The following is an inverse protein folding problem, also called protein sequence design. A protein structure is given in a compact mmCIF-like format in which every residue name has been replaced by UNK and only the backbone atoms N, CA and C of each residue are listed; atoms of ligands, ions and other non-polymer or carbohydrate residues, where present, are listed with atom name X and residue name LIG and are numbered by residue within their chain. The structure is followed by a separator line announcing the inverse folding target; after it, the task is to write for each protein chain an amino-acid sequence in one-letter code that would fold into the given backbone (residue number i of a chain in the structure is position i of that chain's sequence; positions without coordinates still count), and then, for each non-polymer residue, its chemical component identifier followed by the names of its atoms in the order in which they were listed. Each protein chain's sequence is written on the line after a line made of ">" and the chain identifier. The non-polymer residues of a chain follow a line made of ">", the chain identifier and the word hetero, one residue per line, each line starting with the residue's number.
data_IF_702850804678
#
_entry.id   IF_702850804678
#
_cell.length_a   1.000
_cell.length_b   1.000
_cell.length_c   1.000
_cell.angle_alpha   90.00
_cell.angle_beta   90.00
_cell.angle_gamma   90.00
#
_symmetry.space_group_name_H-M   'P 1'
#
loop_
_entity.id
_entity.type
_entity.pdbx_description
1 polymer ?
#
# COMPACT_ATOMS: atom_id res chain seq x y z
N UNK A 1 3.77 10.47 -12.58
CA UNK A 1 4.37 10.30 -11.79
C UNK A 1 3.47 10.49 -10.72
N UNK A 2 4.69 10.26 -9.59
CA UNK A 2 3.65 9.47 -8.15
C UNK A 2 5.00 10.09 -6.88
N UNK A 3 3.83 10.38 -5.96
CA UNK A 3 4.63 11.17 -4.10
C UNK A 3 4.45 10.06 -3.32
N UNK A 4 5.26 9.48 -2.57
CA UNK A 4 4.94 8.73 -1.82
C UNK A 4 5.30 9.76 -0.04
N UNK A 5 4.27 9.91 0.64
CA UNK A 5 3.97 10.73 1.68
C UNK A 5 3.54 9.52 3.29
N UNK A 6 3.96 10.00 4.46
CA UNK A 6 3.72 9.85 5.51
C UNK A 6 3.00 10.82 6.19
N UNK A 7 1.97 10.66 6.64
CA UNK A 7 0.81 11.32 7.45
C UNK A 7 0.39 13.02 6.63
N UNK A 8 -1.32 12.39 6.63
CA UNK A 8 -1.89 13.80 6.13
C UNK A 8 -3.33 13.55 6.47
N UNK A 9 -4.42 14.28 7.17
CA UNK A 9 -5.72 14.13 7.20
C UNK A 9 -6.15 15.25 6.53
N UNK A 10 -6.15 16.34 5.44
CA UNK A 10 -6.51 16.78 5.12
C UNK A 10 -8.05 16.04 4.33
N UNK A 11 -8.80 16.86 3.84
CA UNK A 11 -9.73 16.34 3.05
C UNK A 11 -8.93 16.31 1.20
N UNK A 12 -8.54 14.98 1.12
CA UNK A 12 -8.10 15.51 -0.19
C UNK A 12 -9.19 15.07 -1.31
N UNK A 13 -10.42 15.49 -1.49
CA UNK A 13 -11.37 15.26 -2.54
C UNK A 13 -11.16 17.04 -2.62
N UNK A 14 -11.56 17.60 -1.75
CA UNK A 14 -11.22 19.16 -1.62
C UNK A 14 -10.49 20.06 -2.13
N UNK A 15 -9.09 19.21 -2.09
CA UNK A 15 -7.92 19.98 -2.74
C UNK A 15 -7.41 19.26 -3.85
N UNK A 16 -7.84 18.14 -4.35
CA UNK A 16 -7.35 18.03 -5.57
C UNK A 16 -8.49 17.85 -6.34
N UNK A 17 -8.65 18.11 -8.01
CA UNK A 17 -9.45 18.02 -8.86
C UNK A 17 -10.24 16.46 -9.36
N UNK A 18 -11.31 16.39 -8.99
CA UNK A 18 -11.67 14.59 -9.35
C UNK A 18 -11.48 14.04 -10.85
N UNK A 19 -11.03 15.32 -12.12
CA UNK A 19 -10.32 15.02 -12.91
C UNK A 19 -9.06 15.24 -13.43
N UNK A 20 -8.25 15.52 -12.66
CA UNK A 20 -6.61 15.44 -12.58
C UNK A 20 -5.91 14.05 -11.85
N UNK A 21 -5.39 14.02 -12.45
CA UNK A 21 -4.45 12.55 -12.06
C UNK A 21 -3.88 11.84 -13.30
N UNK A 22 -3.80 10.54 -13.30
CA UNK A 22 -3.67 9.60 -14.15
C UNK A 22 -4.97 8.74 -14.65
N UNK A 23 -5.21 8.02 -15.74
CA UNK A 23 -6.20 7.55 -16.19
C UNK A 23 -5.87 6.21 -16.06
N UNK A 24 -6.37 5.15 -14.96
CA UNK A 24 -6.40 3.36 -15.01
C UNK A 24 -8.13 3.17 -14.92
N UNK A 25 -8.02 2.34 -16.22
CA UNK A 25 -9.14 1.85 -16.70
C UNK A 25 -10.05 2.89 -16.50
N UNK A 26 -10.39 3.83 -17.09
CA UNK A 26 -11.57 4.82 -17.50
C UNK A 26 -12.15 5.88 -15.81
N UNK A 27 -10.75 5.44 -15.06
CA UNK A 27 -11.11 6.19 -13.51
C UNK A 27 -9.50 7.29 -13.52
N UNK A 28 -10.28 8.47 -13.03
CA UNK A 28 -8.94 9.28 -13.00
C UNK A 28 -8.50 8.73 -11.22
N UNK A 29 -7.08 8.73 -11.47
CA UNK A 29 -6.81 8.63 -9.80
C UNK A 29 -5.73 9.68 -9.83
N UNK A 30 -5.87 10.32 -8.97
CA UNK A 30 -4.92 11.84 -8.32
C UNK A 30 -4.54 11.28 -7.10
N UNK A 31 -4.68 10.42 -6.19
CA UNK A 31 -4.19 9.74 -5.04
C UNK A 31 -4.54 8.83 -4.59
N UNK A 32 -3.49 7.74 -3.92
CA UNK A 32 -3.37 6.73 -2.88
C UNK A 32 -3.52 6.65 -1.68
N UNK A 33 -4.34 6.57 -0.91
CA UNK A 33 -4.06 6.84 1.31
C UNK A 33 -4.45 5.36 1.13
N UNK A 34 -3.13 5.20 2.66
CA UNK A 34 -3.16 4.17 3.26
C UNK A 34 -2.67 4.56 4.52
N UNK A 35 -4.01 4.95 5.70
CA UNK A 35 -2.85 5.10 6.94
C UNK A 35 -1.79 6.62 6.93
N UNK A 36 -1.11 6.59 7.00
CA UNK A 36 -0.20 7.86 7.28
C UNK A 36 0.82 7.88 5.77
N UNK A 37 0.82 6.36 4.94
CA UNK A 37 1.25 6.53 3.29
C UNK A 37 0.04 7.77 2.89
N UNK A 38 0.70 8.42 1.60
CA UNK A 38 0.14 8.72 0.75
C UNK A 38 0.62 9.05 -0.27
N UNK A 39 0.25 8.72 -1.69
CA UNK A 39 0.50 8.73 -3.24
C UNK A 39 -0.20 9.81 -3.89
N UNK A 40 0.29 10.85 -4.51
CA UNK A 40 -0.33 11.84 -5.32
C UNK A 40 0.53 11.49 -7.05
N UNK A 41 -0.93 11.33 -7.57
CA UNK A 41 -0.51 11.12 -9.37
C UNK A 41 -0.47 11.97 -10.02
N UNK A 42 -0.11 12.70 -11.13
CA UNK A 42 -0.22 13.43 -12.19
C UNK A 42 0.01 13.35 -13.36
N UNK A 43 -0.45 13.96 -14.49
CA UNK A 43 0.13 13.58 -16.01
C UNK A 43 1.48 14.78 -16.21
N UNK A 44 1.66 15.49 -15.23
CA UNK A 44 2.90 16.62 -15.30
C UNK A 44 2.88 16.89 -14.37
N UNK A 45 4.54 17.48 -14.94
CA UNK A 45 5.23 17.85 -13.27
C UNK A 45 4.80 19.04 -12.67
N UNK A 46 4.25 19.92 -13.41
CA UNK A 46 3.30 21.41 -12.91
C UNK A 46 2.04 21.11 -12.44
N UNK A 47 1.47 20.10 -12.71
CA UNK A 47 0.42 19.33 -11.89
C UNK A 47 0.74 18.76 -10.57
N UNK A 48 1.60 17.74 -10.75
CA UNK A 48 1.94 17.49 -9.06
C UNK A 48 2.55 18.28 -8.08
N UNK A 49 3.78 19.44 -8.66
CA UNK A 49 4.16 20.50 -7.79
C UNK A 49 2.67 21.24 -7.34
N UNK A 50 2.00 21.59 -8.33
CA UNK A 50 0.48 22.32 -7.48
C UNK A 50 -0.17 21.21 -6.31
N UNK A 51 -0.10 20.21 -6.87
CA UNK A 51 -0.84 19.33 -5.76
C UNK A 51 0.11 19.47 -4.50
N UNK A 52 1.51 19.11 -4.52
CA UNK A 52 2.26 18.87 -3.72
C UNK A 52 1.94 20.37 -3.02
N UNK A 53 2.01 21.38 -3.23
CA UNK A 53 1.86 22.69 -2.54
C UNK A 53 0.72 22.63 -1.99
N UNK A 54 -0.42 22.71 -2.32
CA UNK A 54 -1.72 22.50 -1.77
C UNK A 54 -2.01 21.51 -0.97
N UNK A 55 -1.27 20.39 -0.83
CA UNK A 55 -1.43 19.34 0.40
C UNK A 55 -0.24 20.06 1.52
N UNK A 56 0.55 20.60 0.97
CA UNK A 56 1.84 20.75 1.89
C UNK A 56 1.01 22.05 3.23
N UNK A 57 0.41 23.18 2.17
CA UNK A 57 -0.54 24.17 3.15
C UNK A 57 -1.84 23.99 4.09
N UNK A 58 -2.49 23.02 3.15
CA UNK A 58 -3.53 22.54 4.45
C UNK A 58 -2.78 21.70 5.44
N UNK A 59 -1.45 20.61 4.90
CA UNK A 59 -1.33 19.85 6.30
C UNK A 59 -0.34 20.86 7.52
N UNK A 60 -0.02 21.46 7.00
CA UNK A 60 0.58 23.29 8.00
C UNK A 60 -0.95 23.33 8.82
N UNK A 61 -1.70 24.05 8.37
CA UNK A 61 -2.79 24.02 8.60
C UNK A 61 -3.46 23.43 10.14
N UNK A 62 -3.27 22.18 9.57
CA UNK A 62 -4.05 20.81 10.39
C UNK A 62 -2.54 20.28 11.40
N UNK A 63 -1.57 21.17 11.69
CA UNK A 63 -0.57 21.11 12.55
C UNK A 63 0.68 19.50 11.85
N UNK A 64 0.47 19.48 11.09
CA UNK A 64 1.11 18.54 9.87
C UNK A 64 2.62 18.94 9.24
N UNK A 65 3.42 18.26 9.40
CA UNK A 65 4.50 18.65 8.12
C UNK A 65 4.92 17.90 7.49
N UNK A 66 5.37 17.99 5.97
CA UNK A 66 5.65 17.21 4.92
C UNK A 66 7.09 17.03 5.55
N UNK A 67 7.17 15.96 5.54
CA UNK A 67 8.71 14.94 5.41
C UNK A 67 9.27 15.17 4.28
N UNK A 68 9.86 15.59 3.79
CA UNK A 68 10.80 16.17 2.55
C UNK A 68 11.84 14.47 2.42
N UNK A 69 12.53 14.43 3.38
CA UNK A 69 13.38 13.22 3.35
C UNK A 69 12.94 11.93 3.34
N UNK A 70 11.83 11.38 3.84
CA UNK A 70 10.74 10.23 3.45
C UNK A 70 10.03 10.70 2.11
N UNK A 71 9.49 11.30 1.63
CA UNK A 71 9.09 11.68 0.49
C UNK A 71 9.71 11.81 -1.09
N UNK A 72 9.47 10.78 -1.89
CA UNK A 72 9.83 10.89 -2.81
C UNK A 72 9.42 10.92 -4.50
N UNK A 73 9.71 10.92 -4.89
CA UNK A 73 9.39 11.49 -6.99
C UNK A 73 9.66 10.22 -7.74
N UNK A 74 8.50 9.91 -8.22
CA UNK A 74 8.86 9.10 -9.33
C UNK A 74 8.46 9.42 -10.37
N UNK A 75 9.18 9.00 -12.05
CA UNK A 75 8.57 9.66 -12.91
C UNK A 75 8.81 8.40 -14.20
N UNK A 76 8.02 8.67 -15.51
CA UNK A 76 8.11 7.67 -16.64
C UNK A 76 9.07 8.53 -17.22
N UNK A 77 9.71 9.60 -17.48
CA UNK A 77 10.41 10.13 -18.20
C UNK A 77 11.51 11.12 -16.87
N UNK A 78 12.59 10.97 -17.51
CA UNK A 78 14.19 11.28 -16.56
C UNK A 78 13.49 13.10 -15.99
N UNK A 79 13.66 13.11 -14.87
CA UNK A 79 13.63 14.25 -14.02
C UNK A 79 14.89 14.50 -13.68
N UNK A 80 15.50 15.70 -13.84
CA UNK A 80 16.66 16.49 -13.48
C UNK A 80 17.33 16.36 -12.13
N UNK A 81 15.98 17.63 -11.77
CA UNK A 81 16.15 17.91 -10.10
C UNK A 81 14.71 18.02 -9.67
N UNK A 82 14.11 17.78 -8.76
CA UNK A 82 13.10 18.35 -7.65
C UNK A 82 12.78 18.91 -6.77
N UNK A 83 12.66 20.40 -6.55
CA UNK A 83 12.82 21.21 -4.74
C UNK A 83 11.70 21.47 -4.56
N UNK A 84 11.45 21.54 -3.27
CA UNK A 84 10.43 22.03 -2.44
C UNK A 84 10.74 22.60 -1.25
N UNK A 85 10.37 23.89 -1.57
CA UNK A 85 11.02 25.41 -0.14
C UNK A 85 12.42 25.04 -0.25
N UNK A 86 12.96 24.78 -1.73
CA UNK A 86 14.98 25.11 -1.45
C UNK A 86 15.47 23.39 -1.08
N UNK A 87 14.88 22.96 -0.65
CA UNK A 87 15.24 21.05 -0.16
C UNK A 87 15.12 20.55 -1.48
N UNK A 88 16.63 19.58 -1.90
CA UNK A 88 15.72 18.51 -2.95
C UNK A 88 15.12 17.25 -2.66
N UNK A 89 13.94 17.00 -3.49
CA UNK A 89 13.52 15.77 -2.97
C UNK A 89 14.53 14.56 -3.79
N UNK A 90 14.25 13.30 -3.15
CA UNK A 90 15.37 11.87 -3.66
C UNK A 90 14.06 11.58 -5.39
N UNK A 91 14.57 11.71 -6.17
CA UNK A 91 14.11 11.23 -7.51
C UNK A 91 14.42 9.39 -7.74
N UNK A 92 13.34 8.61 -7.86
CA UNK A 92 13.27 7.04 -7.52
C UNK A 92 13.24 6.53 -8.41
N UNK A 93 13.66 5.36 -9.73
CA UNK A 93 12.66 4.30 -10.60
C UNK A 93 11.68 3.57 -10.23
N UNK A 94 12.13 3.51 -8.86
CA UNK A 94 10.62 2.36 -8.25
C UNK A 94 10.59 2.37 -6.65
N UNK A 95 9.63 2.23 -6.37
CA UNK A 95 9.06 2.06 -4.47
C UNK A 95 8.20 1.13 -4.20
N UNK A 96 8.24 1.17 -2.84
CA UNK A 96 7.53 0.08 -2.50
C UNK A 96 5.74 0.79 -2.05
N UNK A 97 4.78 0.46 -2.07
CA UNK A 97 3.60 1.20 -1.75
C UNK A 97 2.93 -0.31 -1.30
N UNK A 98 2.52 -0.08 -0.14
CA UNK A 98 1.76 -1.07 0.30
C UNK A 98 2.04 -2.96 -0.13
N UNK A 99 3.44 -2.76 -0.08
CA UNK A 99 3.74 -3.87 -0.59
C UNK A 99 4.18 -4.54 -2.12
N UNK A 100 3.10 -4.15 -2.77
CA UNK A 100 3.30 -4.00 -4.62
C UNK A 100 4.90 -3.04 -4.56
N UNK A 101 5.77 -3.26 -5.41
CA UNK A 101 6.93 -2.48 -6.31
C UNK A 101 6.31 -1.91 -7.41
N UNK A 102 6.08 -0.41 -7.08
CA UNK A 102 5.76 0.60 -8.60
C UNK A 102 7.07 0.77 -9.16
N UNK A 103 7.38 0.91 -10.44
CA UNK A 103 7.97 1.37 -11.21
C UNK A 103 7.84 2.28 -12.11
N UNK A 104 9.09 2.93 -12.62
CA UNK A 104 8.40 4.36 -13.34
C UNK A 104 8.61 3.81 -15.24
N UNK A 105 8.84 2.61 -15.16
CA UNK A 105 8.81 1.99 -16.52
C UNK A 105 6.95 1.42 -17.34
N UNK A 106 5.96 1.47 -16.03
CA UNK A 106 5.12 0.82 -16.28
C UNK A 106 5.41 -0.48 -16.48
N UNK A 107 6.34 -1.40 -16.13
CA UNK A 107 6.66 -2.88 -16.16
C UNK A 107 6.14 -3.54 -14.74
N UNK A 108 4.89 -4.21 -15.00
CA UNK A 108 4.86 -5.20 -13.51
C UNK A 108 5.12 -6.57 -13.82
N UNK A 109 5.91 -7.16 -14.90
CA UNK A 109 6.36 -8.36 -15.27
C UNK A 109 7.36 -8.82 -13.78
N UNK A 110 8.69 -8.30 -13.55
CA UNK A 110 8.70 -8.25 -12.50
C UNK A 110 7.94 -8.33 -10.90
N UNK A 111 7.80 -7.74 -10.46
CA UNK A 111 6.41 -7.43 -9.42
C UNK A 111 5.64 -8.81 -9.53
N UNK A 112 5.09 -9.12 -10.70
CA UNK A 112 4.36 -10.07 -11.05
C UNK A 112 4.93 -11.91 -10.86
N UNK A 113 6.01 -11.92 -11.24
CA UNK A 113 6.91 -13.02 -10.80
C UNK A 113 7.10 -13.18 -9.32
N UNK A 114 7.60 -11.98 -8.79
CA UNK A 114 7.82 -11.90 -7.21
C UNK A 114 6.77 -12.02 -6.45
N UNK A 115 5.35 -11.89 -6.91
CA UNK A 115 4.51 -12.11 -6.08
C UNK A 115 4.25 -13.43 -5.94
N UNK A 116 4.07 -14.18 -7.18
CA UNK A 116 4.27 -15.51 -7.68
C UNK A 116 5.09 -16.71 -6.95
N UNK A 117 6.29 -15.66 -7.25
CA UNK A 117 7.51 -16.34 -6.32
C UNK A 117 6.75 -16.45 -4.54
N UNK A 118 6.78 -15.61 -3.99
CA UNK A 118 5.93 -15.45 -2.57
C UNK A 118 5.13 -16.15 -2.66
N UNK A 119 3.77 -16.39 -3.01
CA UNK A 119 2.55 -16.86 -2.94
C UNK A 119 2.94 -18.90 -2.58
N UNK A 120 3.57 -19.12 -3.85
CA UNK A 120 4.39 -20.49 -3.80
C UNK A 120 4.99 -20.76 -2.72
N UNK A 121 6.39 -19.83 -1.84
CA UNK A 121 7.01 -20.28 -1.03
C UNK A 121 5.83 -20.06 0.34
N UNK A 122 4.81 -19.21 0.45
CA UNK A 122 4.07 -19.30 1.31
C UNK A 122 3.09 -20.32 1.16
N UNK A 123 2.79 -21.19 0.15
CA UNK A 123 1.85 -22.09 -0.02
C UNK A 123 2.88 -23.30 0.59
N UNK A 124 3.66 -23.48 -0.28
CA UNK A 124 4.75 -24.63 0.30
C UNK A 124 5.30 -24.51 2.13
N UNK A 125 5.06 -23.66 2.95
CA UNK A 125 5.08 -23.45 4.16
C UNK A 125 4.10 -24.01 4.54
N UNK A 126 2.47 -23.34 4.45
CA UNK A 126 1.65 -24.00 4.79
C UNK A 126 1.13 -25.07 4.52
N UNK A 127 1.46 -26.28 3.38
CA UNK A 127 1.28 -27.47 3.30
C UNK A 127 2.43 -28.48 4.04
N UNK A 128 3.42 -27.89 4.48
CA UNK A 128 4.27 -28.59 6.10
C UNK A 128 2.93 -28.37 7.50
N UNK A 129 2.30 -27.31 7.39
CA UNK A 129 1.46 -27.30 8.84
C UNK A 129 0.59 -28.03 8.31
N UNK A 130 -0.11 -28.21 7.50
CA UNK A 130 -1.66 -28.85 6.60
C UNK A 130 -0.86 -30.29 7.08
N UNK A 131 0.01 -30.66 6.34
CA UNK A 131 0.26 -32.12 7.08
C UNK A 131 0.40 -32.69 8.50
N UNK A 132 0.82 -31.49 9.41
CA UNK A 132 1.35 -32.05 10.57
C UNK A 132 0.09 -31.89 11.45
N UNK A 133 -1.08 -31.01 10.82
CA UNK A 133 -2.29 -31.27 11.62
C UNK A 133 -3.17 -32.15 11.60
N UNK A 134 -2.93 -32.91 10.13
CA UNK A 134 -3.53 -34.32 9.58
C UNK A 134 -3.07 -35.09 10.24
N UNK A 135 -1.75 -35.56 11.23
CA UNK A 135 -1.18 -36.34 11.81
C UNK A 135 -1.68 -35.97 13.48
N UNK A 136 -2.07 -35.12 13.42
CA UNK A 136 -3.35 -35.43 14.98
C UNK A 136 -4.45 -35.19 15.35
N UNK A 137 -5.47 -34.79 13.83
CA UNK A 137 -6.51 -35.56 13.41
C UNK A 137 -6.88 -36.90 13.68
N UNK A 138 -5.82 -37.50 13.08
CA UNK A 138 -6.02 -39.36 12.91
C UNK A 138 -5.38 -39.97 14.33
N UNK A 139 -5.25 -39.11 15.21
CA UNK A 139 -5.42 -39.72 16.58
C UNK A 139 -6.82 -39.88 16.79
N UNK A 140 -7.65 -40.46 16.84
CA UNK A 140 -9.25 -40.19 17.98
C UNK A 140 -8.63 -40.54 18.92
N UNK A 141 -9.26 -39.45 20.19
CA UNK A 141 -9.03 -40.44 21.56
C UNK A 141 -9.61 -42.08 21.81
N UNK A 142 -8.50 -43.06 22.26
CA UNK A 142 -8.50 -43.48 22.30
C UNK A 142 -9.75 -43.98 23.49
N UNK A 143 -11.24 -44.54 22.85
CA UNK A 143 -12.08 -44.60 23.65
C UNK A 143 -12.03 -45.53 24.78
N UNK A 144 -12.04 -44.44 25.83
CA UNK A 144 -11.80 -44.92 27.91
C UNK A 144 -13.07 -44.59 27.92
N UNK A 145 -14.30 -45.36 28.40
CA UNK A 145 -15.41 -45.31 28.62
C UNK A 145 -15.76 -44.42 30.10
N UNK A 146 -16.45 -43.54 29.68
CA UNK A 146 -17.21 -42.69 30.76
C UNK A 146 -18.57 -42.64 30.62
N UNK A 147 -19.00 -43.45 31.78
CA UNK A 147 -20.26 -43.24 31.47
C UNK A 147 -21.24 -42.21 32.29
N UNK A 148 -22.46 -41.80 31.47
CA UNK A 148 -23.49 -41.02 31.46
C UNK A 148 -23.78 -40.36 33.12
N UNK A 149 -24.11 -39.17 33.37
CA UNK A 149 -24.80 -38.64 34.70
C UNK A 149 -25.98 -38.30 33.69
N UNK A 150 -27.16 -38.95 33.74
CA UNK A 150 -28.47 -38.16 33.38
C UNK A 150 -28.62 -36.89 33.78
N UNK A 151 -29.68 -36.07 33.09
CA UNK A 151 -30.39 -35.15 33.71
C UNK A 151 -29.91 -33.66 33.74
N UNK A 152 -30.66 -33.03 32.53
CA UNK A 152 -31.05 -31.92 33.18
C UNK A 152 -31.66 -30.70 32.06
N UNK A 153 -33.10 -30.54 32.18
CA UNK A 153 -33.61 -29.68 31.31
C UNK A 153 -33.62 -28.66 31.83
N UNK A 154 -33.13 -27.48 31.03
CA UNK A 154 -33.59 -25.97 31.11
C UNK A 154 -34.56 -25.66 29.92
N UNK A 155 -35.51 -25.36 29.97
CA UNK A 155 -36.30 -24.33 29.44
C UNK A 155 -35.84 -23.60 28.52
#
# INVERSE_FOLDING_TARGET
>A
MWVKKQQLEPDMEQLIPAQAGIKIAGRNINNLRYADDTTLTAESEEELNNFLIRVKEESEKAGLRLNIQETKIMASSPITSWQIDGETMETVTDFMFLGPKITGDSDCSHEIKRRLFLGRRATTNLDSILKSRHYFANKGPSSQGYGSPSGHVWM
#
